data_IF_252693009292
#
_entry.id   IF_252693009292
#
_cell.length_a   1.000
_cell.length_b   1.000
_cell.length_c   1.000
_cell.angle_alpha   90.00
_cell.angle_beta   90.00
_cell.angle_gamma   90.00
#
_symmetry.space_group_name_H-M   'P 1'
#
loop_
_entity.id
_entity.type
_entity.pdbx_description
1 polymer ?
#
# COMPACT_ATOMS: atom_id res chain seq x y z
N UNK A 1 13.05 39.60 2.69
CA UNK A 1 11.73 38.85 2.62
C UNK A 1 11.79 37.62 3.31
N UNK A 2 11.68 36.81 4.31
CA UNK A 2 11.44 35.56 4.40
C UNK A 2 10.36 34.65 4.57
N UNK A 3 10.42 34.05 2.99
CA UNK A 3 8.87 32.93 2.95
C UNK A 3 8.94 32.20 3.65
N UNK A 4 8.01 31.98 4.15
CA UNK A 4 7.56 31.12 5.20
C UNK A 4 7.44 29.62 4.46
N UNK A 5 8.42 28.45 5.07
CA UNK A 5 8.09 27.10 4.60
C UNK A 5 6.96 26.23 5.57
N UNK A 6 6.22 26.79 5.06
CA UNK A 6 4.71 25.90 5.57
C UNK A 6 4.80 23.94 5.25
N UNK A 7 4.95 23.76 6.58
CA UNK A 7 4.64 22.01 6.74
C UNK A 7 3.52 22.11 6.79
N UNK A 8 2.60 21.19 5.52
CA UNK A 8 1.21 20.57 6.11
C UNK A 8 1.72 19.95 7.05
N UNK A 9 1.42 19.70 8.11
CA UNK A 9 1.01 19.07 9.23
C UNK A 9 -0.63 18.95 8.74
N UNK A 10 -1.15 17.66 8.66
CA UNK A 10 -2.48 17.62 9.02
C UNK A 10 -2.83 17.53 10.36
N UNK A 11 -3.71 18.15 10.92
CA UNK A 11 -4.06 18.72 11.99
C UNK A 11 -4.59 17.27 12.63
N UNK A 12 -4.63 17.06 14.34
CA UNK A 12 -4.65 15.56 14.85
C UNK A 12 -6.29 15.20 14.73
N UNK A 13 -6.66 16.24 14.78
CA UNK A 13 -8.46 16.75 15.17
C UNK A 13 -9.30 16.84 13.68
N UNK A 14 -8.58 16.56 12.46
CA UNK A 14 -9.46 16.67 11.34
C UNK A 14 -10.16 15.13 11.40
N UNK A 15 -11.42 15.56 11.29
CA UNK A 15 -12.58 14.31 11.22
C UNK A 15 -12.43 13.51 10.14
N UNK A 16 -12.19 12.09 10.38
CA UNK A 16 -11.88 11.00 9.37
C UNK A 16 -13.47 11.87 8.22
N UNK A 17 -13.39 12.25 7.72
CA UNK A 17 -14.44 12.88 6.78
C UNK A 17 -13.16 12.26 5.27
N UNK A 18 -13.82 10.85 5.44
CA UNK A 18 -13.72 10.16 4.04
C UNK A 18 -14.95 9.90 3.14
N UNK A 19 -16.54 10.30 3.70
CA UNK A 19 -17.31 9.67 3.48
C UNK A 19 -18.04 9.93 1.83
N UNK A 20 -17.44 11.56 1.48
CA UNK A 20 -18.07 12.07 -0.42
C UNK A 20 -17.12 11.07 -1.00
N UNK A 21 -15.79 10.23 -0.94
CA UNK A 21 -14.98 10.31 -2.24
C UNK A 21 -14.78 8.97 -2.46
N UNK A 22 -15.88 8.10 -0.99
CA UNK A 22 -15.87 6.72 -1.28
C UNK A 22 -17.04 5.77 -1.40
N UNK A 23 -18.24 6.84 -1.31
CA UNK A 23 -19.12 6.56 -1.71
C UNK A 23 -19.53 5.04 -2.67
N UNK A 24 -18.85 5.35 -4.00
CA UNK A 24 -18.73 4.60 -4.85
C UNK A 24 -17.95 3.02 -5.00
N UNK A 25 -17.17 3.41 -3.78
CA UNK A 25 -16.21 2.02 -3.70
C UNK A 25 -16.03 1.44 -2.57
N UNK A 26 -16.10 -0.43 -3.13
CA UNK A 26 -16.63 -1.15 -2.20
C UNK A 26 -15.21 -1.37 -1.41
N UNK A 27 -16.50 -1.29 -0.09
CA UNK A 27 -14.84 -1.47 1.74
C UNK A 27 -14.78 -2.63 1.54
N UNK A 28 -13.92 -3.26 1.63
CA UNK A 28 -12.99 -4.02 2.39
C UNK A 28 -12.88 -4.18 3.65
N UNK A 29 -14.45 -4.41 4.55
CA UNK A 29 -13.92 -4.93 5.98
C UNK A 29 -13.12 -6.09 6.66
N UNK A 30 -12.22 -6.14 7.03
CA UNK A 30 -11.31 -7.30 7.40
C UNK A 30 -11.68 -8.10 8.34
N UNK A 31 -12.78 -6.86 9.47
CA UNK A 31 -13.08 -7.40 10.54
C UNK A 31 -14.17 -7.86 10.70
N UNK A 32 -15.32 -8.13 9.49
CA UNK A 32 -16.59 -8.50 9.29
C UNK A 32 -16.10 -9.95 9.42
N UNK A 33 -17.06 -10.58 10.58
CA UNK A 33 -16.94 -12.37 10.69
C UNK A 33 -17.70 -13.48 9.32
N UNK A 34 -18.77 -12.15 8.48
CA UNK A 34 -18.50 -12.74 6.96
C UNK A 34 -18.35 -11.89 5.68
N UNK A 35 -17.34 -11.89 5.86
CA UNK A 35 -17.18 -10.98 4.43
C UNK A 35 -17.82 -11.60 3.30
N UNK A 36 -17.43 -10.13 2.07
CA UNK A 36 -18.91 -10.14 0.96
C UNK A 36 -17.89 -11.02 0.27
N UNK A 37 -16.86 -11.46 0.40
CA UNK A 37 -15.84 -12.44 -0.44
C UNK A 37 -15.81 -13.68 -0.26
N UNK A 38 -16.56 -13.98 1.35
CA UNK A 38 -16.55 -15.17 1.10
C UNK A 38 -17.31 -16.39 0.95
N UNK A 39 -18.35 -16.30 -0.36
CA UNK A 39 -18.63 -17.18 -1.26
C UNK A 39 -18.11 -16.94 -2.57
N UNK A 40 -17.03 -15.94 -2.46
CA UNK A 40 -16.45 -15.89 -3.91
C UNK A 40 -15.32 -17.01 -4.11
N UNK A 41 -14.92 -17.38 -5.16
CA UNK A 41 -14.33 -18.12 -5.83
C UNK A 41 -12.83 -18.15 -4.99
N UNK A 42 -11.93 -18.93 -4.08
CA UNK A 42 -10.61 -18.74 -3.82
C UNK A 42 -9.16 -19.28 -5.16
N UNK A 43 -10.26 -19.44 -6.33
CA UNK A 43 -8.88 -19.64 -7.18
C UNK A 43 -8.13 -18.07 -7.80
N UNK A 44 -7.29 -18.55 -8.07
CA UNK A 44 -6.71 -17.05 -8.87
C UNK A 44 -7.24 -17.51 -10.53
N UNK A 45 -7.60 -16.26 -10.54
CA UNK A 45 -8.18 -16.42 -12.04
C UNK A 45 -6.93 -16.06 -13.25
N UNK A 46 -7.01 -17.01 -14.47
CA UNK A 46 -6.10 -17.02 -15.35
C UNK A 46 -5.44 -15.43 -16.21
N UNK A 47 -4.51 -14.69 -15.66
CA UNK A 47 -4.34 -13.35 -16.25
C UNK A 47 -4.53 -13.12 -17.43
N UNK A 48 -4.53 -14.73 -18.19
CA UNK A 48 -3.53 -14.22 -19.64
C UNK A 48 -5.31 -14.23 -20.20
N UNK A 49 -6.26 -15.20 -19.53
CA UNK A 49 -7.87 -15.18 -20.15
C UNK A 49 -7.97 -13.68 -19.90
N UNK A 50 -8.09 -13.01 -18.71
CA UNK A 50 -8.28 -11.77 -18.52
C UNK A 50 -7.65 -10.62 -19.07
N UNK A 51 -6.97 -10.94 -20.63
CA UNK A 51 -5.85 -9.86 -21.25
C UNK A 51 -5.53 -8.91 -20.14
N UNK A 52 -4.64 -9.67 -18.98
CA UNK A 52 -3.97 -8.77 -18.47
C UNK A 52 -2.42 -9.30 -18.96
N UNK A 53 -1.49 -8.07 -18.78
CA UNK A 53 -0.08 -8.42 -18.94
C UNK A 53 0.77 -7.90 -17.84
N UNK A 54 1.87 -7.89 -17.63
CA UNK A 54 3.02 -6.88 -17.15
C UNK A 54 3.41 -5.76 -16.97
N UNK A 55 2.49 -5.19 -18.63
CA UNK A 55 2.66 -3.74 -18.56
C UNK A 55 1.82 -2.93 -18.01
N UNK A 56 1.11 -3.38 -17.75
CA UNK A 56 -0.51 -3.40 -16.97
C UNK A 56 -0.23 -2.27 -15.49
N UNK A 57 -0.52 -1.06 -14.90
CA UNK A 57 -0.56 -0.66 -13.65
C UNK A 57 -0.40 -1.43 -12.65
N UNK A 58 0.21 -1.59 -11.82
CA UNK A 58 0.03 -2.07 -10.39
C UNK A 58 -0.37 -1.14 -9.52
N UNK A 59 0.44 -0.22 -9.48
CA UNK A 59 0.27 1.13 -8.72
C UNK A 59 0.61 2.49 -9.14
N UNK A 60 -0.21 3.54 -8.59
CA UNK A 60 0.18 4.72 -8.68
C UNK A 60 0.30 5.75 -7.82
N UNK A 61 1.66 6.26 -7.65
CA UNK A 61 1.71 7.01 -6.18
C UNK A 61 1.84 8.33 -6.34
N UNK A 62 1.19 9.68 -5.68
CA UNK A 62 1.23 11.18 -5.66
C UNK A 62 1.80 11.18 -5.11
N UNK A 63 3.25 12.34 -5.64
CA UNK A 63 4.39 13.53 -5.58
C UNK A 63 4.34 14.63 -5.08
N UNK A 64 4.69 15.47 -4.41
CA UNK A 64 4.85 17.09 -4.95
C UNK A 64 5.15 17.37 -5.90
N UNK A 65 4.17 18.01 -6.55
CA UNK A 65 4.81 18.58 -8.14
C UNK A 65 5.68 19.71 -7.81
N UNK A 66 6.95 20.14 -8.26
CA UNK A 66 7.36 21.73 -8.16
C UNK A 66 6.50 22.79 -8.67
N UNK A 67 5.70 22.36 -9.25
CA UNK A 67 4.37 23.19 -10.09
C UNK A 67 3.30 23.58 -8.59
N UNK A 68 2.83 23.12 -7.93
CA UNK A 68 1.99 22.83 -7.13
C UNK A 68 1.19 21.98 -7.45
N UNK A 69 0.62 21.11 -8.26
CA UNK A 69 -0.22 20.09 -8.90
C UNK A 69 1.05 18.82 -8.64
N UNK A 70 0.04 18.16 -7.73
CA UNK A 70 0.70 16.87 -7.48
C UNK A 70 0.74 15.79 -8.89
N UNK A 71 1.87 15.39 -8.97
CA UNK A 71 2.29 14.42 -10.31
C UNK A 71 2.22 12.76 -9.51
N UNK A 72 1.58 11.85 -10.44
CA UNK A 72 1.11 10.76 -10.13
C UNK A 72 2.18 9.81 -10.81
N UNK A 73 2.71 9.43 -9.92
CA UNK A 73 3.79 8.32 -10.56
C UNK A 73 3.25 6.85 -11.12
N UNK A 74 3.45 6.48 -12.22
CA UNK A 74 2.35 4.84 -12.88
C UNK A 74 3.80 3.89 -12.72
N UNK A 75 3.31 3.29 -11.70
CA UNK A 75 4.44 1.96 -11.48
C UNK A 75 3.72 0.31 -12.43
N UNK A 76 4.21 -0.17 -13.44
CA UNK A 76 3.89 -1.51 -13.85
C UNK A 76 3.98 -2.95 -13.08
N UNK A 77 3.65 -4.02 -13.35
CA UNK A 77 3.56 -4.94 -12.88
C UNK A 77 5.11 -5.83 -12.87
N UNK A 78 5.47 -5.61 -14.33
CA UNK A 78 6.94 -5.60 -14.24
C UNK A 78 8.24 -5.55 -13.70
N UNK A 79 7.91 -3.48 -13.03
CA UNK A 79 8.91 -3.06 -12.48
C UNK A 79 8.69 -3.28 -11.00
N UNK A 80 7.29 -3.46 -10.21
CA UNK A 80 7.38 -3.92 -9.07
C UNK A 80 8.22 -5.26 -8.49
N UNK A 81 7.68 -6.70 -9.08
CA UNK A 81 7.82 -8.11 -9.20
C UNK A 81 9.85 -8.30 -10.10
N UNK A 82 10.48 -6.91 -10.25
CA UNK A 82 11.66 -7.25 -10.75
C UNK A 82 12.45 -7.07 -9.28
N UNK A 83 11.82 -5.63 -9.17
CA UNK A 83 12.48 -4.89 -7.34
C UNK A 83 12.28 -5.89 -6.40
N UNK A 84 11.31 -6.89 -6.33
CA UNK A 84 10.44 -7.86 -5.51
C UNK A 84 11.70 -9.05 -5.71
N UNK A 85 12.00 -9.62 -6.75
CA UNK A 85 12.83 -10.73 -6.90
C UNK A 85 14.41 -10.85 -6.70
N UNK A 86 14.41 -9.43 -6.90
CA UNK A 86 16.01 -9.10 -6.65
C UNK A 86 16.17 -9.12 -4.66
N UNK A 87 14.84 -8.07 -4.48
CA UNK A 87 14.96 -8.27 -2.83
C UNK A 87 14.92 -9.43 -2.26
N UNK A 88 14.38 -10.79 -2.96
CA UNK A 88 14.31 -12.41 -2.21
C UNK A 88 15.60 -12.77 -2.27
N UNK A 89 16.01 -12.67 -3.66
CA UNK A 89 17.57 -13.10 -3.79
C UNK A 89 18.65 -12.45 -2.33
N UNK A 90 18.59 -11.49 -2.40
CA UNK A 90 19.25 -10.54 -1.27
C UNK A 90 18.94 -11.31 0.42
N UNK A 91 17.63 -11.57 0.38
CA UNK A 91 16.99 -11.40 1.76
C UNK A 91 16.25 -12.79 2.61
N UNK A 92 15.94 -13.09 1.51
CA UNK A 92 14.96 -14.55 1.30
C UNK A 92 13.97 -14.45 2.41
N UNK A 93 12.86 -13.43 2.29
CA UNK A 93 12.07 -13.86 3.38
C UNK A 93 11.14 -14.78 2.83
N UNK A 94 10.25 -15.70 4.40
CA UNK A 94 9.65 -16.83 3.89
C UNK A 94 8.46 -17.05 4.92
N UNK A 95 7.43 -17.85 4.75
CA UNK A 95 6.38 -17.82 5.15
C UNK A 95 6.61 -17.86 6.76
N UNK A 96 7.89 -18.00 7.82
CA UNK A 96 7.99 -17.96 8.81
C UNK A 96 8.21 -16.60 9.41
N UNK A 97 8.47 -15.54 8.83
CA UNK A 97 8.64 -14.26 8.66
C UNK A 97 7.77 -13.57 9.08
N UNK A 98 7.68 -12.27 10.00
CA UNK A 98 6.55 -11.31 10.11
C UNK A 98 7.26 -9.89 9.67
N UNK A 99 6.38 -9.47 8.97
CA UNK A 99 6.71 -8.20 8.72
C UNK A 99 5.72 -6.88 9.13
N UNK A 100 6.36 -5.78 9.36
CA UNK A 100 5.14 -4.74 9.86
C UNK A 100 5.04 -4.08 8.88
N UNK A 101 3.49 -3.94 8.59
CA UNK A 101 3.24 -2.48 7.70
C UNK A 101 3.07 -1.44 8.35
N UNK A 102 4.55 -0.80 8.56
CA UNK A 102 4.53 1.10 9.32
C UNK A 102 4.65 1.75 8.34
N UNK A 103 4.66 1.99 6.97
CA UNK A 103 4.73 3.24 5.75
C UNK A 103 3.11 3.20 5.70
N UNK A 104 3.26 4.53 5.24
CA UNK A 104 1.55 5.12 4.93
C UNK A 104 1.61 4.65 3.58
N UNK A 105 0.59 4.48 3.16
CA UNK A 105 0.38 3.21 1.74
C UNK A 105 0.58 4.24 0.79
N UNK A 106 0.75 5.70 1.12
CA UNK A 106 1.17 6.76 -0.01
C UNK A 106 2.64 7.10 -0.57
N UNK A 107 3.21 6.06 0.69
CA UNK A 107 4.94 5.83 0.21
C UNK A 107 5.36 4.93 -0.75
N UNK A 108 5.97 5.21 -1.31
CA UNK A 108 6.33 3.65 -2.15
C UNK A 108 7.03 2.50 -1.38
N UNK A 109 7.65 2.82 -0.05
CA UNK A 109 8.21 1.78 0.49
C UNK A 109 7.14 0.85 1.01
N UNK A 110 5.69 1.30 1.44
CA UNK A 110 5.37 0.90 1.54
C UNK A 110 4.93 -0.71 0.74
N UNK A 111 4.96 -0.69 -0.69
CA UNK A 111 4.67 -1.36 -1.84
C UNK A 111 5.33 -2.85 -1.21
N UNK A 112 6.59 -2.53 -1.07
CA UNK A 112 7.29 -3.90 -0.71
C UNK A 112 6.79 -4.63 0.75
N UNK A 113 6.29 -4.07 1.45
CA UNK A 113 6.02 -4.38 3.44
C UNK A 113 4.63 -5.26 2.83
N UNK A 114 4.10 -4.75 1.82
CA UNK A 114 2.67 -5.84 1.21
C UNK A 114 2.93 -6.48 0.17
N UNK A 115 3.62 -6.25 -0.76
CA UNK A 115 3.45 -7.19 -2.23
C UNK A 115 4.85 -8.31 -1.70
N UNK A 116 5.81 -7.86 -1.30
CA UNK A 116 6.75 -9.38 -0.54
C UNK A 116 6.15 -10.00 0.19
N UNK A 117 5.80 -9.59 1.62
CA UNK A 117 4.98 -10.54 2.57
C UNK A 117 3.99 -11.42 1.84
N UNK A 118 3.05 -10.87 1.52
CA UNK A 118 2.08 -11.87 0.58
C UNK A 118 2.79 -12.87 -0.35
N UNK A 119 3.54 -11.95 -1.51
CA UNK A 119 4.01 -13.25 -2.04
C UNK A 119 4.62 -14.55 -1.60
N UNK A 120 5.52 -14.34 -0.76
CA UNK A 120 6.54 -15.45 0.24
C UNK A 120 5.80 -15.95 0.86
N UNK A 121 4.20 -15.65 1.28
CA UNK A 121 3.41 -16.28 2.07
C UNK A 121 3.43 -16.55 3.79
N UNK A 122 4.45 -14.75 4.09
CA UNK A 122 4.49 -13.98 4.98
C UNK A 122 3.86 -13.54 5.89
N UNK A 123 3.73 -13.12 7.17
CA UNK A 123 2.50 -12.88 8.01
C UNK A 123 2.93 -11.47 7.89
N UNK A 124 1.72 -10.65 7.70
CA UNK A 124 1.42 -9.53 7.43
C UNK A 124 1.06 -8.58 8.77
N UNK A 125 1.66 -7.91 9.49
CA UNK A 125 1.14 -7.26 10.83
C UNK A 125 0.59 -6.17 10.62
N UNK A 126 -0.40 -4.79 10.37
CA UNK A 126 -0.76 -3.50 10.39
C UNK A 126 -0.04 -2.77 11.51
N UNK A 127 0.55 -1.98 11.51
CA UNK A 127 0.60 -1.30 12.49
C UNK A 127 -0.61 -0.75 13.32
N UNK A 128 -0.97 0.02 14.16
CA UNK A 128 -2.06 1.09 14.85
C UNK A 128 -1.96 2.30 13.71
N UNK A 129 -3.36 3.33 13.95
CA UNK A 129 -2.81 4.57 12.89
C UNK A 129 -2.14 5.17 13.47
N UNK A 130 -1.38 6.30 12.54
CA UNK A 130 -0.19 6.95 13.38
C UNK A 130 1.09 6.35 14.22
N UNK A 131 0.98 4.99 14.80
CA UNK A 131 1.90 4.41 15.37
C UNK A 131 3.26 4.86 14.63
N UNK A 132 3.88 5.07 13.42
CA UNK A 132 4.24 5.39 12.33
C UNK A 132 5.50 6.60 12.82
N UNK A 133 4.84 7.46 13.73
CA UNK A 133 5.35 8.76 13.87
C UNK A 133 6.02 9.02 14.90
N UNK A 134 5.74 7.48 16.12
CA UNK A 134 6.31 7.66 17.43
C UNK A 134 6.76 6.72 17.83
N UNK A 135 8.23 6.58 18.01
CA UNK A 135 8.98 5.54 18.67
C UNK A 135 8.32 5.00 19.99
N UNK A 136 8.40 3.75 20.49
CA UNK A 136 7.74 3.64 21.92
C UNK A 136 8.90 3.44 23.17
N UNK A 137 9.03 4.42 23.81
CA UNK A 137 9.66 4.31 24.67
C UNK A 137 10.39 3.19 25.30
N UNK A 138 11.61 3.19 25.35
CA UNK A 138 12.26 1.67 25.92
C UNK A 138 12.11 1.67 27.62
#
# INVERSE_FOLDING_TARGET
MPHRGGCFAMPPDAPHSAPEALVDLTVVDLETATPAWADQSADDPDPRALGLSPRHLAYVIYTSGSTGTPKGVMVEHRAILNRLIWMQKAYALNATDVVLQKTPFGFDVSAWEFFWTLLEGATLVLAPPAAHKTPMPL
#
